data_IF_935456444010
#
_entry.id   IF_935456444010
#
_cell.length_a   1.000
_cell.length_b   1.000
_cell.length_c   1.000
_cell.angle_alpha   90.00
_cell.angle_beta   90.00
_cell.angle_gamma   90.00
#
_symmetry.space_group_name_H-M   'P 1'
#
loop_
_entity.id
_entity.type
_entity.pdbx_description
1 polymer ?
#
# COMPACT_ATOMS: atom_id res chain seq x y z
N UNK A 1 -5.93 -7.98 -10.83
CA UNK A 1 -4.62 -7.30 -12.42
C UNK A 1 -5.27 -6.03 -12.75
N UNK A 2 -6.06 -5.63 -12.85
CA UNK A 2 -6.42 -4.07 -13.68
C UNK A 2 -5.37 -3.32 -12.71
N UNK A 3 -5.54 -3.31 -11.49
CA UNK A 3 -4.18 -2.55 -10.43
C UNK A 3 -2.55 -2.27 -10.79
N UNK A 4 -2.53 -4.01 -11.08
CA UNK A 4 -1.45 -4.49 -11.71
C UNK A 4 -0.94 -3.88 -12.87
N UNK A 5 -1.29 -3.91 -13.94
CA UNK A 5 -1.29 -3.09 -15.38
C UNK A 5 -1.24 -1.71 -15.60
N UNK A 6 -1.81 -1.14 -14.84
CA UNK A 6 -1.62 0.15 -14.48
C UNK A 6 -0.84 0.67 -13.57
N UNK A 7 -0.08 0.10 -12.46
CA UNK A 7 0.96 0.44 -11.90
C UNK A 7 1.94 -0.09 -12.84
N UNK A 8 2.22 -0.96 -13.83
CA UNK A 8 3.21 -0.68 -14.48
C UNK A 8 3.29 -0.38 -15.42
N UNK A 9 1.82 0.60 -16.40
CA UNK A 9 1.73 1.33 -17.35
C UNK A 9 2.62 2.70 -17.07
N UNK A 10 2.41 2.98 -15.48
CA UNK A 10 2.69 4.39 -14.97
C UNK A 10 4.17 4.30 -14.40
N UNK A 11 4.48 3.26 -13.93
CA UNK A 11 6.19 3.42 -14.08
C UNK A 11 6.75 3.34 -15.36
N UNK A 12 6.17 2.68 -16.38
CA UNK A 12 6.96 2.68 -17.51
C UNK A 12 7.15 3.85 -18.35
N UNK A 13 5.07 4.63 -18.16
CA UNK A 13 5.46 6.27 -18.34
C UNK A 13 6.09 6.96 -17.71
N UNK A 14 6.59 6.79 -17.08
CA UNK A 14 7.51 7.57 -15.57
C UNK A 14 8.98 7.79 -16.18
N UNK A 15 9.48 6.39 -16.82
CA UNK A 15 10.77 6.04 -16.89
C UNK A 15 10.80 6.45 -18.66
N UNK A 16 9.92 7.04 -19.25
CA UNK A 16 10.12 7.46 -20.81
C UNK A 16 10.02 8.86 -20.30
N UNK A 17 9.59 9.83 -19.63
CA UNK A 17 8.90 11.09 -19.28
C UNK A 17 10.17 12.07 -19.18
N UNK A 18 11.61 11.63 -18.69
CA UNK A 18 12.49 11.83 -17.46
C UNK A 18 13.00 12.63 -16.84
N UNK A 19 11.05 12.86 -15.85
CA UNK A 19 11.47 13.27 -14.65
C UNK A 19 12.40 12.12 -13.25
N UNK A 20 12.83 11.03 -13.98
CA UNK A 20 14.23 10.62 -12.74
C UNK A 20 14.98 11.51 -12.91
N UNK A 21 15.60 11.98 -14.15
CA UNK A 21 16.57 13.08 -14.22
C UNK A 21 16.36 14.13 -13.26
N UNK A 22 15.24 14.59 -12.22
CA UNK A 22 14.96 16.11 -11.63
C UNK A 22 16.42 15.59 -10.57
N UNK A 23 16.31 17.06 -10.28
CA UNK A 23 17.36 17.30 -9.08
C UNK A 23 18.73 16.80 -9.09
N UNK A 24 19.68 17.09 -10.43
CA UNK A 24 20.74 16.16 -11.09
C UNK A 24 20.51 14.85 -10.57
N UNK A 25 19.40 13.77 -10.96
CA UNK A 25 19.05 12.57 -10.75
C UNK A 25 18.82 11.67 -9.48
N UNK A 26 18.66 12.85 -8.09
CA UNK A 26 18.29 12.55 -7.31
C UNK A 26 16.91 11.88 -7.15
N UNK A 27 15.98 12.31 -7.82
CA UNK A 27 14.85 11.47 -7.71
C UNK A 27 14.78 10.18 -8.03
N UNK A 28 16.02 9.54 -9.30
CA UNK A 28 15.75 8.38 -9.91
C UNK A 28 16.85 7.78 -8.58
N UNK A 29 17.94 8.16 -8.22
CA UNK A 29 18.07 7.65 -6.76
C UNK A 29 17.34 7.12 -5.32
N UNK A 30 16.26 8.34 -5.56
CA UNK A 30 15.09 8.05 -4.38
C UNK A 30 14.18 6.97 -4.82
N UNK A 31 13.78 6.94 -5.92
CA UNK A 31 13.10 5.65 -6.62
C UNK A 31 13.82 4.38 -6.39
N UNK A 32 14.75 4.31 -6.75
CA UNK A 32 15.82 3.21 -6.44
C UNK A 32 16.12 2.38 -4.89
N UNK A 33 16.05 3.39 -3.81
CA UNK A 33 16.37 3.26 -3.07
C UNK A 33 14.75 2.95 -1.89
N UNK A 34 13.92 3.90 -2.45
CA UNK A 34 12.44 3.21 -1.86
C UNK A 34 12.34 1.81 -2.73
N UNK A 35 12.07 1.54 -3.27
CA UNK A 35 12.02 -0.02 -4.34
C UNK A 35 13.22 -0.86 -3.07
N UNK A 36 14.51 -1.12 -2.84
CA UNK A 36 15.47 -1.88 -2.40
C UNK A 36 14.79 -1.87 -0.88
N UNK A 37 14.54 -0.62 -0.48
CA UNK A 37 14.03 -0.83 1.12
C UNK A 37 12.99 -1.67 1.42
N UNK A 38 12.05 -1.91 0.11
CA UNK A 38 10.98 -2.82 0.25
C UNK A 38 11.20 -4.00 0.21
N UNK A 39 12.08 -4.70 -0.70
CA UNK A 39 12.19 -6.09 -1.26
C UNK A 39 13.25 -6.28 -0.37
N UNK A 40 14.30 -5.82 0.57
CA UNK A 40 14.99 -6.54 1.70
C UNK A 40 14.38 -6.50 2.90
N UNK A 41 13.19 -6.35 3.39
CA UNK A 41 12.12 -6.65 4.43
C UNK A 41 12.46 -8.29 4.38
N UNK A 42 12.50 -8.77 5.54
CA UNK A 42 12.20 -9.98 6.04
C UNK A 42 10.92 -10.39 5.79
N UNK A 43 10.21 -11.34 5.63
CA UNK A 43 9.20 -11.67 5.22
C UNK A 43 7.86 -11.54 6.36
N UNK A 44 8.18 -11.90 7.41
CA UNK A 44 7.81 -11.29 9.34
C UNK A 44 7.30 -9.63 9.04
N UNK A 45 8.38 -9.01 9.01
CA UNK A 45 8.57 -7.41 8.83
C UNK A 45 7.51 -7.02 7.80
N UNK A 46 7.44 -7.89 6.36
CA UNK A 46 6.70 -7.06 5.37
C UNK A 46 5.61 -7.61 5.82
N UNK A 47 4.82 -8.85 6.53
CA UNK A 47 3.69 -9.61 6.99
C UNK A 47 3.15 -8.35 7.68
N UNK A 48 3.91 -8.58 8.98
CA UNK A 48 3.35 -7.15 9.75
C UNK A 48 2.86 -5.43 9.63
N UNK A 49 3.61 -5.18 8.79
CA UNK A 49 3.69 -3.68 7.96
C UNK A 49 2.59 -3.85 6.80
N UNK A 50 2.06 -4.86 6.15
CA UNK A 50 1.06 -5.20 5.41
C UNK A 50 -0.56 -5.06 6.38
N UNK A 51 -0.38 -5.68 7.59
CA UNK A 51 -1.22 -5.35 8.40
C UNK A 51 -1.99 -4.47 8.82
N UNK A 52 -0.71 -3.46 9.48
CA UNK A 52 -1.02 -1.88 10.12
C UNK A 52 -1.27 -1.54 8.88
N UNK A 53 -1.15 -1.53 7.43
CA UNK A 53 -1.16 -1.08 6.10
C UNK A 53 -2.63 -0.56 5.88
N UNK A 54 -3.28 -1.83 5.81
CA UNK A 54 -4.36 -2.30 5.27
C UNK A 54 -5.66 -1.80 6.45
N UNK A 55 -5.22 -1.38 7.84
CA UNK A 55 -5.72 -1.50 9.46
C UNK A 55 -6.61 -0.03 8.78
N UNK A 56 -5.45 0.45 8.65
CA UNK A 56 -5.32 2.24 8.40
C UNK A 56 -6.05 2.47 6.98
N UNK A 57 -6.23 1.84 5.85
CA UNK A 57 -6.94 1.97 4.66
C UNK A 57 -8.40 1.75 5.00
N UNK A 58 -8.77 0.52 5.74
CA UNK A 58 -10.23 0.13 5.97
C UNK A 58 -11.10 1.01 7.03
N UNK A 59 -9.77 1.93 7.94
CA UNK A 59 -10.42 3.55 8.76
C UNK A 59 -10.60 4.33 7.72
N UNK A 60 -10.11 4.60 6.50
CA UNK A 60 -9.48 5.73 6.12
C UNK A 60 -10.82 5.51 5.36
N UNK A 61 -11.71 4.45 4.46
CA UNK A 61 -12.75 3.86 3.66
C UNK A 61 -14.23 4.37 4.99
N UNK A 62 -13.68 3.72 6.19
CA UNK A 62 -14.82 3.65 6.92
C UNK A 62 -15.70 5.40 7.25
N UNK A 63 -14.23 6.36 7.33
CA UNK A 63 -14.69 7.66 8.16
C UNK A 63 -14.58 8.13 6.86
N UNK A 64 -14.56 7.63 5.20
CA UNK A 64 -14.89 8.52 4.23
C UNK A 64 -16.72 8.25 4.03
N UNK A 65 -17.58 7.02 4.92
CA UNK A 65 -18.68 6.90 5.07
C UNK A 65 -19.12 7.03 5.97
N UNK A 66 -18.78 7.57 7.24
CA UNK A 66 -18.89 8.51 8.54
C UNK A 66 -19.78 9.75 7.87
N UNK A 67 -19.52 10.36 6.93
CA UNK A 67 -19.87 11.63 6.19
C UNK A 67 -20.40 11.86 5.14
N UNK A 68 -21.55 12.62 4.60
CA UNK A 68 -21.52 13.15 3.04
C UNK A 68 -20.92 14.38 2.88
N UNK A 69 -20.41 15.20 3.71
CA UNK A 69 -19.66 16.26 2.99
C UNK A 69 -18.07 15.83 1.99
N UNK A 70 -18.04 16.69 1.07
CA UNK A 70 -16.86 15.94 0.80
C UNK A 70 -15.45 16.59 1.19
N UNK A 71 -15.60 17.54 1.91
CA UNK A 71 -14.58 18.11 2.71
C UNK A 71 -14.32 16.64 3.63
N UNK A 72 -15.27 16.29 4.49
CA UNK A 72 -15.23 15.35 5.31
C UNK A 72 -15.08 13.93 4.70
N UNK A 73 -15.05 13.30 3.74
CA UNK A 73 -14.42 13.09 2.96
C UNK A 73 -12.99 13.34 2.88
N UNK A 74 -12.76 14.23 1.94
CA UNK A 74 -10.80 14.48 1.99
C UNK A 74 -10.16 14.52 3.16
N UNK A 75 -10.64 14.91 4.64
CA UNK A 75 -10.10 15.04 5.58
C UNK A 75 -9.47 13.65 6.59
N UNK A 76 -11.39 12.42 5.67
CA UNK A 76 -11.50 11.67 7.29
C UNK A 76 -10.07 10.43 6.18
N UNK A 77 -9.56 10.18 4.93
CA UNK A 77 -9.29 9.65 4.13
C UNK A 77 -7.84 9.97 4.01
N UNK A 78 -7.81 11.31 4.22
CA UNK A 78 -6.34 12.19 4.05
C UNK A 78 -5.44 11.76 5.22
N UNK A 79 -5.81 11.91 6.57
CA UNK A 79 -4.82 11.63 7.69
C UNK A 79 -4.42 10.15 7.73
N UNK A 80 -5.51 9.28 7.78
CA UNK A 80 -5.02 7.40 7.73
C UNK A 80 -4.31 7.20 6.44
N UNK A 81 -3.98 7.91 5.78
CA UNK A 81 -3.54 7.59 4.25
C UNK A 81 -2.04 8.46 4.48
N UNK A 82 -1.58 9.40 5.15
CA UNK A 82 -0.45 10.19 5.03
C UNK A 82 -0.08 9.51 6.35
N UNK A 83 -0.88 9.15 7.31
CA UNK A 83 -0.14 8.43 8.78
C UNK A 83 0.76 7.09 8.16
N UNK A 84 -0.18 5.75 7.35
CA UNK A 84 0.47 4.98 7.04
C UNK A 84 1.47 5.59 6.22
N UNK A 85 1.66 5.74 4.94
CA UNK A 85 2.84 6.20 4.27
C UNK A 85 4.01 6.81 5.35
N UNK A 86 3.57 7.86 5.94
CA UNK A 86 4.93 8.77 6.98
C UNK A 86 5.30 7.41 7.92
N UNK A 87 4.74 6.07 8.57
CA UNK A 87 5.17 5.17 9.24
C UNK A 87 6.23 4.47 8.37
N UNK A 88 5.94 4.22 6.93
CA UNK A 88 6.64 3.24 6.37
C UNK A 88 5.97 2.16 6.34
N UNK A 89 4.63 1.66 6.15
CA UNK A 89 3.85 0.69 6.13
C UNK A 89 3.74 0.22 4.70
N UNK A 90 3.33 -1.28 4.45
CA UNK A 90 3.71 -1.79 3.23
C UNK A 90 1.99 -2.05 2.37
N UNK A 91 1.63 -1.17 1.11
CA UNK A 91 0.42 -1.17 0.61
C UNK A 91 1.11 -1.92 -0.53
N UNK A 92 0.37 -3.37 -0.50
CA UNK A 92 0.72 -4.30 -1.98
C UNK A 92 0.24 -3.58 -3.09
N UNK A 93 -0.82 -2.74 -3.54
CA UNK A 93 -1.17 -2.12 -4.12
C UNK A 93 -0.03 -0.73 -4.77
N UNK A 94 0.25 -0.12 -3.71
CA UNK A 94 1.45 0.95 -4.35
C UNK A 94 2.95 0.28 -4.38
N UNK A 95 3.27 -0.64 -3.81
CA UNK A 95 4.60 -1.82 -3.93
C UNK A 95 4.87 -2.09 -5.75
N UNK A 96 3.24 -2.56 -6.63
CA UNK A 96 3.52 -3.00 -7.55
C UNK A 96 3.63 -1.63 -8.79
N UNK A 97 3.39 -0.41 -8.03
CA UNK A 97 4.42 0.51 -8.82
C UNK A 97 5.37 0.84 -8.27
N UNK A 98 6.13 1.35 -7.05
CA UNK A 98 7.29 1.82 -6.50
C UNK A 98 8.57 0.69 -6.30
N UNK A 99 8.09 -0.77 -6.37
CA UNK A 99 8.93 -1.49 -6.92
C UNK A 99 9.68 -2.00 -8.31
N UNK A 100 8.54 -1.72 -9.53
CA UNK A 100 8.69 -1.76 -10.68
C UNK A 100 9.59 -0.68 -11.20
N UNK A 101 8.96 0.74 -10.57
CA UNK A 101 9.92 2.30 -11.07
C UNK A 101 11.05 1.82 -10.76
N UNK A 102 11.92 1.43 -9.53
CA UNK A 102 12.67 1.09 -8.99
C UNK A 102 13.99 -0.02 -9.77
N UNK A 103 13.32 -1.19 -10.42
CA UNK A 103 13.88 -1.99 -11.01
C UNK A 103 13.89 -1.19 -12.55
N UNK A 104 13.39 -0.15 -13.02
CA UNK A 104 13.41 0.70 -14.06
C UNK A 104 14.42 1.40 -14.20
N UNK A 105 14.41 2.35 -12.99
CA UNK A 105 15.28 3.14 -12.40
C UNK A 105 17.23 2.76 -12.05
N UNK A 106 17.04 1.30 -11.90
CA UNK A 106 18.06 0.80 -11.61
C UNK A 106 18.87 0.04 -12.98
N UNK A 107 18.34 0.53 -13.79
CA UNK A 107 18.80 0.01 -15.72
C UNK A 107 19.80 1.41 -15.78
N UNK A 108 19.81 2.73 -15.30
CA UNK A 108 20.71 3.84 -15.59
C UNK A 108 21.64 3.90 -14.65
N UNK A 109 22.75 3.87 -15.11
CA UNK A 109 24.09 3.64 -14.02
C UNK A 109 23.95 5.55 -12.88
N UNK A 110 23.73 6.39 -13.89
CA UNK A 110 23.69 7.31 -13.38
C UNK A 110 22.97 7.74 -11.60
N UNK A 111 21.74 7.02 -11.83
CA UNK A 111 20.57 6.75 -10.83
C UNK A 111 20.81 6.17 -9.47
N UNK A 112 21.76 4.58 -10.14
CA UNK A 112 22.48 3.86 -9.16
C UNK A 112 23.48 4.80 -8.56
N UNK A 113 24.26 5.86 -8.72
CA UNK A 113 25.48 6.53 -8.80
C UNK A 113 24.70 6.99 -7.45
N UNK A 114 23.37 7.64 -7.70
CA UNK A 114 22.69 8.67 -6.69
C UNK A 114 22.33 7.80 -5.45
N UNK A 115 21.65 6.47 -6.22
CA UNK A 115 21.24 5.45 -4.93
C UNK A 115 22.33 4.96 -4.25
N UNK A 116 23.57 4.70 -4.28
CA UNK A 116 24.56 4.39 -3.50
C UNK A 116 25.43 5.72 -3.02
N UNK A 117 24.97 7.10 -3.12
CA UNK A 117 24.83 8.07 -2.43
C UNK A 117 24.48 8.52 -1.05
N UNK A 118 23.09 8.05 -1.24
CA UNK A 118 22.07 7.85 -0.76
C UNK A 118 22.17 6.75 0.41
N UNK A 119 23.17 5.75 0.78
CA UNK A 119 23.26 4.86 1.16
C UNK A 119 22.75 3.10 1.19
N UNK A 120 22.48 3.23 -0.31
CA UNK A 120 21.82 2.07 -0.61
C UNK A 120 23.27 1.05 -0.99
N UNK A 121 23.43 -0.13 -0.40
CA UNK A 121 24.74 -1.10 -0.32
C UNK A 121 24.85 -1.45 -1.91
N UNK A 122 25.47 -2.27 -2.50
CA UNK A 122 25.55 -2.86 -3.34
C UNK A 122 25.01 -4.39 -3.72
N UNK A 123 25.16 -4.74 -2.04
CA UNK A 123 24.57 -6.08 -1.29
C UNK A 123 22.85 -5.90 -1.79
N UNK A 124 22.06 -4.89 -1.04
CA UNK A 124 21.08 -5.03 -1.11
C UNK A 124 20.29 -4.29 -2.52
N UNK A 125 21.29 -3.80 -3.31
CA UNK A 125 20.61 -3.60 -4.98
C UNK A 125 20.72 -4.80 -5.54
N UNK A 126 21.26 -5.26 -5.37
CA UNK A 126 21.31 -6.58 -6.21
C UNK A 126 20.30 -7.95 -5.84
N UNK A 127 19.27 -7.70 -4.60
CA UNK A 127 18.25 -7.96 -4.43
C UNK A 127 17.32 -7.07 -4.93
N UNK A 128 17.30 -5.85 -5.66
CA UNK A 128 16.74 -5.50 -6.39
C UNK A 128 16.21 -6.12 -7.78
N UNK A 129 15.04 -7.12 -7.30
CA UNK A 129 14.61 -8.19 -8.86
C UNK A 129 13.02 -8.25 -8.71
N UNK A 130 12.61 -8.86 -9.87
CA UNK A 130 11.38 -9.41 -9.73
C UNK A 130 11.34 -10.85 -8.73
N UNK A 131 12.05 -11.43 -8.71
CA UNK A 131 11.90 -12.32 -7.82
C UNK A 131 11.67 -12.21 -6.41
N UNK A 132 12.76 -11.68 -5.61
CA UNK A 132 12.64 -10.61 -4.55
C UNK A 132 11.22 -9.34 -4.31
N UNK A 133 10.94 -9.18 -5.50
CA UNK A 133 9.36 -8.68 -5.62
C UNK A 133 8.31 -9.37 -5.29
N UNK A 134 8.27 -9.91 -5.76
CA UNK A 134 7.35 -11.52 -5.87
C UNK A 134 7.33 -11.87 -4.27
N UNK A 135 8.48 -13.05 -3.84
CA UNK A 135 8.73 -13.41 -2.38
C UNK A 135 9.04 -12.61 -1.31
N UNK A 136 9.86 -11.64 -1.64
CA UNK A 136 9.89 -10.94 0.04
C UNK A 136 8.87 -9.47 0.07
N UNK A 137 8.35 -9.11 -0.79
CA UNK A 137 7.54 -8.35 -0.57
C UNK A 137 5.96 -8.68 -1.05
N UNK A 138 6.00 -8.49 -2.39
CA UNK A 138 4.10 -8.72 -2.72
C UNK A 138 3.53 -9.53 -2.35
N UNK A 139 4.06 -11.27 -1.79
CA UNK A 139 2.94 -12.08 -1.33
C UNK A 139 2.96 -12.12 0.21
N UNK A 140 4.37 -11.88 0.77
CA UNK A 140 3.89 -11.01 2.47
C UNK A 140 2.93 -10.14 2.68
N UNK A 141 3.39 -8.82 1.90
CA UNK A 141 2.49 -7.64 1.99
C UNK A 141 1.02 -8.03 1.61
N UNK A 142 0.61 -8.89 0.63
CA UNK A 142 -0.54 -9.05 0.02
C UNK A 142 -1.58 -9.70 0.92
N UNK A 143 -0.54 -10.90 1.80
CA UNK A 143 -0.95 -11.61 2.83
C UNK A 143 -1.82 -10.44 4.13
N UNK A 144 -0.48 -9.65 4.71
CA UNK A 144 -1.08 -9.09 5.69
C UNK A 144 -1.75 -7.98 5.30
N UNK A 145 -2.05 -7.60 4.11
CA UNK A 145 -2.98 -6.24 3.84
C UNK A 145 -4.16 -7.67 4.02
N UNK A 146 -4.45 -8.32 3.53
CA UNK A 146 -5.62 -9.31 3.65
C UNK A 146 -6.20 -9.63 5.34
N UNK A 147 -5.16 -10.28 5.72
CA UNK A 147 -5.13 -10.08 7.68
C UNK A 147 -5.57 -8.83 7.98
N UNK A 148 -4.99 -7.54 8.27
CA UNK A 148 -5.73 -6.39 8.47
C UNK A 148 -6.82 -5.67 8.01
N UNK A 149 -7.52 -5.85 6.52
CA UNK A 149 -8.75 -5.94 6.19
C UNK A 149 -9.64 -6.90 7.15
N UNK A 150 -9.69 -8.19 6.94
CA UNK A 150 -10.23 -9.04 7.94
C UNK A 150 -10.53 -8.66 9.29
N UNK A 151 -9.19 -8.27 9.78
CA UNK A 151 -9.45 -8.22 11.25
C UNK A 151 -10.34 -6.65 11.29
N UNK A 152 -10.12 -5.89 10.76
CA UNK A 152 -10.60 -4.40 11.01
C UNK A 152 -12.11 -4.76 10.83
N UNK A 153 -12.70 -5.02 9.95
CA UNK A 153 -13.82 -5.20 9.39
C UNK A 153 -14.49 -6.31 10.64
N UNK A 154 -14.05 -7.23 10.70
CA UNK A 154 -14.53 -8.05 11.99
C UNK A 154 -15.06 -7.91 13.29
N UNK A 155 -13.92 -7.18 13.68
CA UNK A 155 -13.87 -5.78 14.65
C UNK A 155 -14.99 -4.71 14.63
N UNK A 156 -15.03 -4.66 13.35
CA UNK A 156 -16.32 -3.21 13.05
C UNK A 156 -17.52 -3.36 13.23
N UNK A 157 -17.87 -4.63 12.99
CA UNK A 157 -19.22 -5.50 12.55
C UNK A 157 -19.29 -6.14 13.86
N UNK A 158 -18.36 -6.68 15.19
CA UNK A 158 -18.86 -7.18 16.81
C UNK A 158 -19.08 -5.78 17.43
N UNK A 159 -18.04 -4.97 17.13
CA UNK A 159 -18.64 -3.62 18.19
C UNK A 159 -19.87 -2.71 17.55
N UNK A 160 -20.03 -2.79 15.85
CA UNK A 160 -21.28 -2.45 15.64
C UNK A 160 -23.01 -2.94 15.59
N UNK A 161 -22.82 -3.93 15.21
CA UNK A 161 -23.54 -4.74 15.82
C UNK A 161 -23.69 -5.29 17.07
N UNK A 162 -23.86 -4.68 18.05
CA UNK A 162 -24.86 -4.60 19.21
C UNK A 162 -25.98 -5.28 19.11
N UNK A 163 -26.43 -6.76 19.72
CA UNK A 163 -27.33 -7.30 19.36
C UNK A 163 -27.99 -7.02 18.51
N UNK A 164 -28.74 -7.51 17.07
CA UNK A 164 -29.59 -6.86 16.31
C UNK A 164 -30.98 -6.28 17.04
N UNK A 165 -31.34 -5.66 16.48
CA UNK A 165 -32.33 -4.47 17.17
C UNK A 165 -33.95 -5.44 17.55
N UNK A 166 -33.89 -5.52 18.23
CA UNK A 166 -35.30 -6.66 18.77
C UNK A 166 -36.31 -5.88 17.99
N UNK A 167 -36.78 -4.99 17.26
CA UNK A 167 -37.89 -4.29 16.79
C UNK A 167 -37.89 -4.34 15.12
N UNK A 168 -36.38 -4.37 14.60
CA UNK A 168 -36.37 -5.05 13.43
C UNK A 168 -36.41 -6.84 13.45
N UNK A 169 -36.17 -7.10 14.00
CA UNK A 169 -36.33 -8.49 14.64
C UNK A 169 -37.82 -8.56 14.02
N UNK A 170 -38.31 -8.37 15.37
CA UNK A 170 -40.22 -8.09 15.68
C UNK A 170 -41.02 -8.20 13.95
N UNK A 171 -39.89 -7.04 13.45
CA UNK A 171 -40.82 -6.07 11.97
C UNK A 171 -40.65 -7.22 11.13
N UNK A 172 -39.45 -8.04 11.10
CA UNK A 172 -39.12 -9.24 9.89
C UNK A 172 -39.95 -10.22 10.26
N UNK A 173 -40.69 -10.45 11.21
CA UNK A 173 -41.46 -11.43 11.95
C UNK A 173 -42.90 -11.50 11.00
N UNK A 174 -43.08 -10.35 11.34
CA UNK A 174 -45.01 -9.98 11.16
C UNK A 174 -45.00 -9.79 9.59
N UNK A 175 -43.99 -9.67 9.01
CA UNK A 175 -43.82 -9.32 7.53
C UNK A 175 -43.78 -10.53 6.95
N UNK A 176 -42.97 -11.45 7.38
CA UNK A 176 -42.80 -13.11 6.82
C UNK A 176 -43.83 -14.12 7.05
N UNK A 177 -44.24 -13.57 8.33
CA UNK A 177 -45.36 -14.74 9.03
C UNK A 177 -46.88 -14.16 8.46
N UNK A 178 -47.22 -13.51 7.67
CA UNK A 178 -48.52 -12.83 6.86
C UNK A 178 -48.26 -13.20 5.50
#
# INVERSE_FOLDING_TARGET
>A
MANLLGSLCIAWLLSQSGLWHSGANLLGGMTIKLAVGKVTLTFGQALALGILCNWLVCLAVWLSFSTTSTSGKILGIYLPVFMFIVSGFEHSVANIYYIPAGILAASDPSYVAQATSLGVTPDALAQLGWGSFFINNLLPVSLGNIIGGAVFIGMALMYGNGRPDETLIQAMKETVLK
#
